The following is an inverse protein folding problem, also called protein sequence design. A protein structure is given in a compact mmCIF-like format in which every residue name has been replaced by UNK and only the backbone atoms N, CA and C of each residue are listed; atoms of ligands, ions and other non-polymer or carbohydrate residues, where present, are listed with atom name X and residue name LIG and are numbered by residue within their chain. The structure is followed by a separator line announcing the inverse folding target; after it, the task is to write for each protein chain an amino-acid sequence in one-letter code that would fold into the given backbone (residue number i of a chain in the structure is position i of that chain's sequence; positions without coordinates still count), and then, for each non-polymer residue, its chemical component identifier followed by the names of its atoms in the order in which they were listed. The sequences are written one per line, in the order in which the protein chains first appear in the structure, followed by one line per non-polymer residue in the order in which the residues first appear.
data_IF_189961804781
#
_entry.id   IF_189961804781
#
_cell.length_a   1.000
_cell.length_b   1.000
_cell.length_c   1.000
_cell.angle_alpha   90.00
_cell.angle_beta   90.00
_cell.angle_gamma   90.00
#
_symmetry.space_group_name_H-M   'P 1'
#
loop_
_entity.id
_entity.type
_entity.pdbx_description
1 polymer ?
#
# COMPACT_ATOMS: atom_id res chain seq x y z
N UNK A 1 -14.54 18.71 24.32
CA UNK A 1 -14.49 17.63 23.70
C UNK A 1 -15.44 17.29 22.48
N UNK A 2 -14.34 16.53 21.18
CA UNK A 2 -14.52 16.59 19.98
C UNK A 2 -16.24 15.68 19.97
N UNK A 3 -16.95 16.12 18.73
CA UNK A 3 -18.01 15.39 19.04
C UNK A 3 -17.86 13.94 18.24
N UNK A 4 -18.11 13.02 18.84
CA UNK A 4 -18.04 11.63 18.13
C UNK A 4 -18.08 11.41 16.44
N UNK A 5 -19.55 12.03 16.07
CA UNK A 5 -18.96 12.31 14.91
C UNK A 5 -18.37 13.00 13.82
N UNK A 6 -17.71 13.99 14.46
CA UNK A 6 -16.68 14.88 13.89
C UNK A 6 -15.27 13.89 13.08
N UNK A 7 -15.10 14.67 12.04
CA UNK A 7 -13.82 14.04 11.23
C UNK A 7 -13.11 14.37 11.63
N UNK A 8 -11.70 14.12 11.61
CA UNK A 8 -9.89 14.33 11.92
C UNK A 8 -10.13 14.01 9.94
N UNK A 9 -9.89 15.35 9.33
CA UNK A 9 -9.82 14.90 7.74
C UNK A 9 -7.95 15.82 7.25
N UNK A 10 -7.52 14.54 6.90
CA UNK A 10 -6.30 15.43 6.72
C UNK A 10 -5.76 14.69 4.79
N UNK A 11 -5.24 15.85 4.45
CA UNK A 11 -5.19 16.18 3.19
C UNK A 11 -3.83 15.86 2.67
N UNK A 12 -3.78 15.10 1.75
CA UNK A 12 -2.68 14.61 1.62
C UNK A 12 -1.77 15.00 -0.04
N UNK A 13 -1.84 15.96 -0.36
CA UNK A 13 -1.54 16.49 -1.74
C UNK A 13 -0.79 16.09 -2.52
N UNK A 14 -1.49 15.91 -4.17
CA UNK A 14 -0.56 15.83 -4.74
C UNK A 14 0.26 16.49 -5.50
N UNK A 15 1.21 16.91 -5.83
CA UNK A 15 2.31 17.99 -5.72
C UNK A 15 1.44 18.48 -7.39
N UNK A 16 1.39 19.76 -7.64
CA UNK A 16 1.20 20.37 -8.71
C UNK A 16 -0.38 21.07 -8.58
N UNK A 17 -0.18 22.07 -9.87
CA UNK A 17 -1.77 23.09 -9.88
C UNK A 17 -3.31 22.00 -10.02
N UNK A 18 -3.26 20.88 -10.78
CA UNK A 18 -4.44 19.50 -10.15
C UNK A 18 -4.71 19.47 -9.37
N UNK A 19 -3.89 19.43 -7.75
CA UNK A 19 -4.06 19.12 -6.62
C UNK A 19 -5.34 20.38 -5.48
N UNK A 20 -5.20 21.72 -5.73
CA UNK A 20 -6.38 22.64 -5.68
C UNK A 20 -7.28 22.49 -6.22
N UNK A 21 -7.74 22.21 -7.39
CA UNK A 21 -8.55 21.62 -8.39
C UNK A 21 -9.61 20.67 -7.74
N UNK A 22 -8.86 19.68 -7.30
CA UNK A 22 -9.66 18.19 -6.71
C UNK A 22 -9.96 18.55 -5.17
N UNK A 23 -9.11 19.27 -4.68
CA UNK A 23 -9.30 19.45 -3.24
C UNK A 23 -10.94 20.33 -3.37
N UNK A 24 -11.17 21.65 -3.98
CA UNK A 24 -11.80 22.09 -4.04
C UNK A 24 -13.54 21.42 -4.28
N UNK A 25 -13.05 20.33 -5.12
CA UNK A 25 -14.08 19.33 -5.71
C UNK A 25 -14.56 18.14 -4.46
N UNK A 26 -13.65 18.05 -3.48
CA UNK A 26 -13.88 17.54 -2.32
C UNK A 26 -14.45 18.16 -1.21
N UNK A 27 -14.20 19.17 -0.93
CA UNK A 27 -14.56 19.90 -0.37
C UNK A 27 -16.14 20.54 -0.38
N UNK A 28 -16.49 20.78 -1.56
CA UNK A 28 -17.46 21.57 -1.96
C UNK A 28 -18.75 19.65 -1.75
N UNK A 29 -18.17 18.52 -2.07
CA UNK A 29 -19.35 17.53 -1.31
C UNK A 29 -19.53 16.96 -0.60
N UNK A 30 -18.30 17.35 0.51
CA UNK A 30 -18.17 17.37 2.20
C UNK A 30 -19.57 18.18 2.83
N UNK A 31 -19.25 20.05 2.21
CA UNK A 31 -19.77 20.22 2.72
C UNK A 31 -21.63 20.28 2.02
N UNK A 32 -21.96 19.88 1.31
CA UNK A 32 -23.00 19.61 0.61
C UNK A 32 -23.96 18.33 1.60
N UNK A 33 -22.84 17.63 1.64
CA UNK A 33 -23.77 16.18 2.47
C UNK A 33 -23.45 16.77 3.68
N UNK A 34 -23.39 17.55 4.47
CA UNK A 34 -23.32 18.01 5.99
C UNK A 34 -22.16 17.19 6.54
N UNK A 35 -21.16 17.10 6.41
CA UNK A 35 -20.22 16.39 7.36
C UNK A 35 -19.21 17.83 8.25
N UNK A 36 -19.45 17.16 8.98
CA UNK A 36 -19.00 17.86 10.31
C UNK A 36 -17.35 17.39 10.21
N UNK A 37 -16.40 18.43 10.35
CA UNK A 37 -15.03 17.69 9.54
C UNK A 37 -13.64 19.09 10.38
N UNK A 38 -12.69 19.05 10.79
CA UNK A 38 -11.86 19.59 10.69
C UNK A 38 -10.72 19.22 9.95
N UNK A 39 -10.17 20.35 8.95
CA UNK A 39 -8.97 20.11 7.82
C UNK A 39 -7.49 20.40 8.65
N UNK A 40 -6.77 19.59 8.04
CA UNK A 40 -5.12 19.84 8.27
C UNK A 40 -4.73 19.27 6.97
N UNK A 41 -3.78 20.00 6.17
CA UNK A 41 -3.26 19.91 5.20
C UNK A 41 -1.57 19.21 5.55
N UNK A 42 -1.29 17.93 5.02
CA UNK A 42 0.30 17.44 5.35
C UNK A 42 1.06 18.19 4.36
N UNK A 43 2.56 18.99 4.38
CA UNK A 43 3.35 19.61 3.83
C UNK A 43 4.32 17.97 3.16
N UNK A 44 4.36 17.29 4.20
CA UNK A 44 5.47 15.98 3.77
C UNK A 44 5.28 15.11 4.31
N UNK A 45 5.75 13.98 4.20
CA UNK A 45 5.52 12.27 4.35
C UNK A 45 5.46 12.15 5.85
N UNK A 46 6.64 13.31 6.70
CA UNK A 46 6.88 13.26 8.00
C UNK A 46 5.95 13.68 8.69
N UNK A 47 5.09 14.96 8.43
CA UNK A 47 3.87 15.58 8.32
C UNK A 47 2.59 14.46 9.33
N UNK A 48 2.67 13.72 8.31
CA UNK A 48 1.19 12.76 8.37
C UNK A 48 1.40 12.31 9.71
N UNK A 49 2.57 11.51 10.37
CA UNK A 49 2.34 11.34 11.61
C UNK A 49 2.43 11.99 12.64
N UNK A 50 2.30 13.43 13.02
CA UNK A 50 2.52 14.53 13.93
C UNK A 50 0.75 14.82 13.71
N UNK A 51 0.37 14.31 12.48
CA UNK A 51 -1.57 15.20 12.41
C UNK A 51 -1.83 14.19 12.49
N UNK A 52 -1.76 12.68 12.93
CA UNK A 52 -2.72 11.55 13.22
C UNK A 52 -2.78 11.50 14.29
N UNK A 53 -1.45 12.10 15.22
CA UNK A 53 -1.53 11.97 16.70
C UNK A 53 -2.37 13.25 17.03
N UNK A 54 -2.04 14.34 16.75
CA UNK A 54 -2.59 15.52 16.81
C UNK A 54 -4.41 15.35 16.78
N UNK A 55 -4.94 14.41 15.99
CA UNK A 55 -6.33 14.41 15.81
C UNK A 55 -6.86 13.19 16.87
N UNK A 56 -6.11 12.04 17.40
CA UNK A 56 -6.18 11.04 18.62
C UNK A 56 -5.64 11.73 19.97
N UNK A 57 -5.06 12.62 20.04
CA UNK A 57 -4.74 13.52 21.37
C UNK A 57 -6.03 14.69 21.48
N UNK A 58 -6.28 14.58 20.45
CA UNK A 58 -7.75 16.06 20.10
C UNK A 58 -9.34 15.26 20.70
N UNK A 59 -8.93 13.80 20.68
CA UNK A 59 -10.09 13.02 21.03
C UNK A 59 -10.78 12.81 19.17
N UNK A 60 -10.37 12.74 18.41
CA UNK A 60 -11.11 12.02 16.92
C UNK A 60 -11.09 11.00 17.27
N UNK A 61 -12.27 10.28 16.59
CA UNK A 61 -12.82 8.93 16.87
C UNK A 61 -12.78 9.03 15.04
N UNK A 62 -13.06 9.31 14.18
CA UNK A 62 -13.16 9.44 12.82
C UNK A 62 -11.24 10.28 12.15
N UNK A 63 -11.05 9.39 11.64
CA UNK A 63 -9.82 10.44 10.77
C UNK A 63 -9.83 9.01 9.40
N UNK A 64 -10.04 10.49 8.42
CA UNK A 64 -10.32 10.69 6.83
C UNK A 64 -8.83 10.90 6.21
N UNK A 65 -8.36 9.91 5.44
CA UNK A 65 -7.41 10.33 4.47
C UNK A 65 -7.84 10.60 3.61
N UNK A 66 -7.38 11.88 3.18
CA UNK A 66 -7.13 12.47 1.39
C UNK A 66 -6.28 12.05 0.62
N UNK A 67 -6.09 10.68 0.15
CA UNK A 67 -4.72 10.70 -0.33
C UNK A 67 -4.45 9.26 -0.46
N UNK A 68 -3.43 8.67 -1.34
CA UNK A 68 -3.10 7.61 -1.82
C UNK A 68 -2.84 6.48 -0.81
N UNK A 69 -2.53 5.23 -1.48
CA UNK A 69 -1.63 4.44 -0.66
C UNK A 69 -0.91 4.03 0.55
N UNK A 70 0.02 4.96 0.07
CA UNK A 70 1.23 5.55 0.82
C UNK A 70 1.02 7.03 1.79
N UNK A 71 0.15 7.44 1.82
CA UNK A 71 -0.26 8.09 2.61
C UNK A 71 -1.26 7.57 3.86
N UNK A 72 -1.84 6.39 3.56
CA UNK A 72 -3.01 5.70 4.26
C UNK A 72 -1.85 4.51 4.98
N UNK A 73 -0.50 4.33 4.53
CA UNK A 73 0.05 3.43 4.63
C UNK A 73 1.09 4.03 6.23
N UNK A 74 1.17 5.38 6.14
CA UNK A 74 1.97 6.04 7.27
C UNK A 74 1.00 6.71 8.01
N UNK A 75 -0.32 6.79 7.98
CA UNK A 75 -1.32 6.63 8.70
C UNK A 75 -1.63 5.77 9.92
N UNK A 76 -1.70 4.15 9.05
CA UNK A 76 -1.86 2.99 9.70
C UNK A 76 -0.33 2.96 10.31
N UNK A 77 0.98 2.97 10.10
CA UNK A 77 2.26 2.81 10.63
C UNK A 77 1.89 3.80 12.20
N UNK A 78 1.03 4.79 11.94
CA UNK A 78 1.48 5.81 13.16
C UNK A 78 0.31 5.65 14.14
N UNK A 79 -0.78 4.70 13.55
CA UNK A 79 -1.77 4.18 14.73
C UNK A 79 -0.69 2.71 15.37
N UNK A 80 -0.12 2.17 14.63
CA UNK A 80 -0.04 0.54 15.12
C UNK A 80 1.32 1.24 16.19
N UNK A 81 2.07 2.65 16.69
CA UNK A 81 2.54 2.91 17.46
C UNK A 81 2.05 3.37 18.74
N UNK A 82 0.66 3.42 18.41
CA UNK A 82 -0.31 4.38 19.75
C UNK A 82 -0.89 2.74 20.21
N UNK A 83 -0.90 2.57 21.80
CA UNK A 83 -1.38 2.17 22.51
C UNK A 83 -3.08 1.35 22.00
N UNK A 84 -3.16 -0.42 21.96
CA UNK A 84 -3.87 -0.85 21.20
C UNK A 84 -5.71 -0.29 21.93
N UNK A 85 -5.49 -0.26 23.13
CA UNK A 85 -6.68 0.80 23.18
C UNK A 85 -7.28 1.65 22.86
N UNK A 86 -6.45 2.71 22.99
CA UNK A 86 -6.52 4.11 21.99
C UNK A 86 -6.62 3.97 20.51
N UNK A 87 -5.83 3.24 20.10
CA UNK A 87 -6.21 2.98 18.42
C UNK A 87 -7.69 2.17 18.31
N UNK A 88 -8.01 1.17 18.93
CA UNK A 88 -9.25 0.48 18.94
C UNK A 88 -10.50 1.37 19.06
N UNK A 89 -10.37 2.61 19.20
CA UNK A 89 -11.14 3.39 19.81
C UNK A 89 -11.34 4.56 17.83
N UNK A 90 -10.04 4.71 17.47
CA UNK A 90 -10.39 5.12 16.28
C UNK A 90 -10.72 4.18 15.08
N UNK A 91 -11.65 4.76 13.95
CA UNK A 91 -12.15 4.91 13.09
C UNK A 91 -10.98 5.11 11.64
N UNK A 92 -10.24 4.78 10.99
CA UNK A 92 -9.38 5.44 9.54
C UNK A 92 -10.59 5.12 8.52
N UNK A 93 -10.96 6.10 8.06
CA UNK A 93 -11.15 5.92 6.82
C UNK A 93 -10.23 6.50 5.56
N UNK A 94 -10.54 6.75 4.05
CA UNK A 94 -10.00 7.12 2.96
C UNK A 94 -10.92 7.49 1.88
N UNK A 95 -10.21 8.93 1.71
CA UNK A 95 -10.79 9.34 0.30
C UNK A 95 -10.17 9.08 -0.96
N UNK A 96 -10.27 8.24 -1.77
CA UNK A 96 -9.13 7.97 -2.77
C UNK A 96 -8.48 9.59 -3.77
N UNK A 97 -7.40 9.80 -3.48
CA UNK A 97 -6.91 10.97 -3.75
C UNK A 97 -4.84 10.48 -4.52
N UNK A 98 -4.54 9.32 -4.74
CA UNK A 98 -3.26 8.74 -5.07
C UNK A 98 -3.21 8.74 -6.70
N UNK A 99 -2.21 8.10 -6.78
CA UNK A 99 -1.70 7.43 -8.58
C UNK A 99 -2.81 5.99 -8.67
N UNK A 100 -2.46 5.17 -7.44
CA UNK A 100 -2.79 3.55 -7.71
C UNK A 100 -4.29 3.99 -7.03
N UNK A 101 -4.13 4.10 -5.89
CA UNK A 101 -5.39 3.75 -4.53
C UNK A 101 -6.32 1.91 -4.48
N UNK A 102 -4.93 1.26 -4.73
CA UNK A 102 -5.54 0.00 -4.89
C UNK A 102 -6.11 -0.01 -3.84
N UNK A 103 -5.35 -0.42 -2.05
CA UNK A 103 -6.70 -0.26 -1.34
C UNK A 103 -7.95 0.12 -1.23
N UNK A 104 -8.21 1.06 -1.57
CA UNK A 104 -9.49 2.04 -1.42
C UNK A 104 -10.15 1.56 -2.69
N UNK A 105 -9.79 0.79 -3.82
CA UNK A 105 -10.74 0.68 -4.56
C UNK A 105 -10.96 -0.99 -4.48
N UNK A 106 -10.07 -2.09 -3.78
CA UNK A 106 -9.96 -2.83 -2.98
C UNK A 106 -11.88 -2.98 -2.32
N UNK A 107 -12.32 -1.57 -1.16
CA UNK A 107 -12.96 -1.59 -0.95
C UNK A 107 -14.12 -1.17 -1.66
N UNK A 108 -13.87 -0.94 -2.89
CA UNK A 108 -15.07 -0.05 -3.42
C UNK A 108 -15.13 1.46 -3.83
N UNK A 109 -14.41 2.09 -2.92
CA UNK A 109 -14.13 3.35 -2.78
C UNK A 109 -13.71 3.81 -4.29
N UNK A 110 -13.91 5.05 -4.81
CA UNK A 110 -13.69 5.30 -6.50
C UNK A 110 -13.12 7.10 -6.54
N UNK A 111 -12.22 7.01 -7.27
CA UNK A 111 -11.55 8.61 -7.18
C UNK A 111 -12.81 9.22 -8.06
N UNK A 112 -13.20 8.58 -8.87
CA UNK A 112 -14.41 9.47 -10.15
C UNK A 112 -15.56 9.16 -9.10
N UNK A 113 -15.68 8.95 -8.25
CA UNK A 113 -17.17 9.42 -7.54
C UNK A 113 -17.16 9.74 -6.32
N UNK A 114 -16.55 10.65 -5.72
CA UNK A 114 -16.43 11.17 -4.23
C UNK A 114 -17.98 11.25 -3.42
N UNK A 115 -18.90 11.57 -4.84
CA UNK A 115 -20.00 11.93 -3.43
C UNK A 115 -20.46 10.30 -3.07
N UNK A 116 -20.51 9.73 -4.11
CA UNK A 116 -20.56 7.94 -3.19
C UNK A 116 -19.65 7.61 -2.38
N UNK A 117 -18.68 7.90 -1.91
CA UNK A 117 -17.54 7.70 -1.08
C UNK A 117 -17.81 8.17 -0.06
N UNK A 118 -18.14 9.52 -0.25
CA UNK A 118 -18.63 10.62 1.21
C UNK A 118 -19.57 9.41 1.71
N UNK A 119 -20.70 9.76 1.03
CA UNK A 119 -22.25 9.21 1.73
C UNK A 119 -22.10 7.63 2.38
N UNK A 120 -20.54 6.81 2.06
CA UNK A 120 -20.48 5.32 2.13
C UNK A 120 -19.64 5.62 3.89
N UNK A 121 -18.33 7.04 4.01
CA UNK A 121 -18.22 6.98 4.89
C UNK A 121 -19.43 7.63 6.48
N UNK A 122 -20.10 8.04 5.57
CA UNK A 122 -20.91 8.62 6.48
C UNK A 122 -21.73 7.34 7.03
N UNK A 123 -22.03 6.18 6.80
CA UNK A 123 -22.73 5.27 7.70
C UNK A 123 -21.89 4.51 8.36
N UNK A 124 -20.62 5.06 8.56
CA UNK A 124 -19.66 4.87 9.79
C UNK A 124 -19.65 3.40 9.53
N UNK A 125 -19.47 2.30 8.86
CA UNK A 125 -19.69 1.02 8.90
C UNK A 125 -17.75 0.48 9.47
N UNK A 126 -17.80 0.02 10.12
CA UNK A 126 -16.56 -0.03 10.81
C UNK A 126 -16.24 -2.15 10.15
N UNK A 127 -15.05 -1.97 9.86
CA UNK A 127 -14.36 -3.13 9.90
C UNK A 127 -13.37 -3.79 9.94
N UNK A 128 -12.82 -4.48 11.33
CA UNK A 128 -11.54 -4.50 11.84
C UNK A 128 -10.47 -5.50 10.51
N UNK A 129 -9.40 -4.75 9.91
CA UNK A 129 -8.88 -5.39 8.83
C UNK A 129 -7.13 -6.00 9.71
N UNK A 130 -6.94 -6.56 8.82
CA UNK A 130 -5.38 -7.02 8.72
C UNK A 130 -4.37 -6.04 8.66
N UNK A 131 -3.08 -6.54 9.23
CA UNK A 131 -2.07 -5.89 8.05
C UNK A 131 -0.72 -7.14 8.20
N UNK A 132 0.07 -6.71 7.39
CA UNK A 132 1.23 -7.22 6.50
C UNK A 132 1.90 -6.68 7.92
N UNK A 133 3.42 -7.32 8.15
CA UNK A 133 4.42 -6.86 9.14
C UNK A 133 5.43 -7.24 8.44
N UNK A 134 6.26 -6.25 8.32
CA UNK A 134 7.62 -7.03 7.89
C UNK A 134 8.79 -6.87 9.11
N UNK A 135 9.31 -7.50 9.58
CA UNK A 135 10.31 -7.58 10.72
C UNK A 135 11.90 -7.62 10.32
N UNK A 136 12.64 -6.73 10.15
CA UNK A 136 14.64 -6.80 9.80
C UNK A 136 15.27 -6.14 10.33
N UNK A 137 16.59 -6.18 9.84
CA UNK A 137 17.95 -5.51 10.86
C UNK A 137 17.85 -4.37 9.87
N UNK A 138 18.42 -3.27 10.52
CA UNK A 138 18.50 -2.03 9.17
C UNK A 138 20.30 -2.31 9.46
N UNK A 139 20.60 -1.16 8.72
CA UNK A 139 22.11 -1.37 8.46
C UNK A 139 22.94 -0.30 9.87
N UNK A 140 22.44 -0.30 10.94
CA UNK A 140 22.96 0.50 12.20
C UNK A 140 22.35 -0.55 13.50
N UNK A 141 21.98 -1.83 12.93
CA UNK A 141 22.24 -3.22 13.46
C UNK A 141 21.04 -2.93 14.36
N UNK A 142 20.27 -2.04 14.36
CA UNK A 142 18.62 -2.00 14.89
C UNK A 142 17.68 -2.90 14.45
N UNK A 143 17.06 -3.80 15.25
CA UNK A 143 15.74 -4.20 14.71
C UNK A 143 14.59 -3.55 14.97
N UNK A 144 13.88 -3.65 13.10
CA UNK A 144 12.96 -2.27 13.22
C UNK A 144 11.77 -3.07 12.34
N UNK A 145 10.50 -2.57 12.80
CA UNK A 145 9.27 -3.61 12.03
C UNK A 145 8.57 -2.08 11.14
N UNK A 146 7.57 -2.79 10.26
CA UNK A 146 7.17 -1.61 9.40
C UNK A 146 5.89 -2.54 9.46
N UNK A 147 4.64 -1.60 8.74
CA UNK A 147 3.60 -2.43 8.41
C UNK A 147 2.93 -1.95 6.67
N UNK A 148 2.24 -2.53 6.64
CA UNK A 148 1.41 -2.64 4.97
C UNK A 148 0.33 -2.77 5.18
N UNK A 149 -0.43 -2.07 4.34
CA UNK A 149 -1.91 -2.62 3.40
C UNK A 149 -2.54 -3.53 2.65
N UNK A 150 -1.75 -2.73 1.87
CA UNK A 150 -1.65 -3.31 0.53
C UNK A 150 -0.68 -4.70 -0.14
N UNK A 151 0.76 -4.48 0.08
CA UNK A 151 1.41 -5.18 -0.06
C UNK A 151 3.21 -4.78 -0.15
N UNK A 152 4.18 -6.11 0.09
CA UNK A 152 5.74 -5.57 -0.15
C UNK A 152 5.62 -6.53 -1.47
N UNK A 153 7.15 -5.92 -2.31
CA UNK A 153 7.08 -5.88 -3.64
C UNK A 153 8.98 -5.68 -3.15
N UNK A 154 9.70 -7.17 -3.93
CA UNK A 154 10.99 -7.38 -3.69
C UNK A 154 11.01 -7.88 -5.16
N UNK A 155 12.28 -7.15 -5.74
CA UNK A 155 13.08 -7.03 -7.12
C UNK A 155 12.11 -6.51 -7.58
N UNK A 156 12.05 -6.65 -9.11
CA UNK A 156 11.89 -6.09 -10.24
C UNK A 156 10.42 -4.65 -10.08
N UNK A 157 9.55 -4.85 -9.28
CA UNK A 157 8.55 -3.99 -9.36
C UNK A 157 8.69 -2.58 -8.25
N UNK A 158 9.88 -3.24 -7.54
CA UNK A 158 10.80 -1.96 -6.76
C UNK A 158 11.54 -1.41 -6.89
N UNK A 159 12.42 -2.31 -8.38
CA UNK A 159 13.44 -1.37 -8.77
C UNK A 159 12.73 -0.31 -9.74
N UNK A 160 11.62 -0.48 -10.42
CA UNK A 160 10.75 0.67 -11.35
C UNK A 160 10.31 1.34 -10.75
N UNK A 161 9.94 1.35 -9.56
CA UNK A 161 9.61 2.12 -8.03
C UNK A 161 10.89 3.06 -8.26
N UNK A 162 11.60 2.88 -7.93
CA UNK A 162 12.81 3.50 -7.68
C UNK A 162 13.32 4.50 -9.02
N UNK A 163 13.62 3.30 -10.57
CA UNK A 163 13.94 4.29 -11.85
C UNK A 163 12.46 5.36 -11.56
N UNK A 164 11.29 5.14 -11.62
CA UNK A 164 10.48 6.23 -11.50
C UNK A 164 10.61 7.32 -10.69
N UNK A 165 11.00 7.22 -9.75
CA UNK A 165 11.33 8.46 -8.82
C UNK A 165 12.61 9.26 -8.71
N UNK A 166 13.32 8.67 -9.93
CA UNK A 166 14.48 9.35 -10.08
C UNK A 166 14.49 9.83 -11.54
N UNK A 167 13.40 9.33 -12.37
CA UNK A 167 13.10 9.88 -13.89
C UNK A 167 12.02 10.90 -13.77
N UNK A 168 11.15 10.86 -12.54
CA UNK A 168 9.74 11.66 -12.86
C UNK A 168 9.91 13.70 -12.94
N UNK A 169 11.24 14.01 -12.91
CA UNK A 169 11.37 15.02 -13.61
C UNK A 169 11.69 15.32 -14.72
N UNK A 170 12.26 14.21 -15.69
CA UNK A 170 12.59 14.36 -17.23
C UNK A 170 11.39 14.10 -17.50
N UNK A 171 10.04 13.66 -17.48
CA UNK A 171 8.78 12.89 -18.14
C UNK A 171 7.98 14.10 -17.81
N UNK A 172 8.08 14.94 -16.74
CA UNK A 172 6.51 15.61 -16.40
C UNK A 172 5.18 15.37 -16.34
N UNK A 173 5.27 13.37 -16.66
CA UNK A 173 3.92 12.44 -16.32
C UNK A 173 4.37 12.02 -15.49
N UNK A 174 3.75 11.66 -14.64
CA UNK A 174 4.08 9.96 -13.26
C UNK A 174 3.27 8.83 -14.39
N UNK A 175 2.54 8.90 -15.04
CA UNK A 175 2.04 7.63 -15.60
C UNK A 175 3.09 7.38 -16.71
N UNK A 176 3.59 8.30 -18.00
CA UNK A 176 4.14 8.06 -18.66
C UNK A 176 5.82 7.60 -18.11
N UNK A 177 6.61 7.86 -16.93
CA UNK A 177 7.56 7.56 -16.34
C UNK A 177 7.56 6.23 -15.98
N UNK A 178 6.43 5.97 -15.34
CA UNK A 178 6.08 4.54 -14.98
C UNK A 178 6.13 3.50 -16.04
N UNK A 179 5.78 3.35 -16.92
CA UNK A 179 5.67 3.21 -18.71
C UNK A 179 6.82 3.17 -18.89
N UNK A 180 7.20 3.79 -19.04
CA UNK A 180 8.79 4.02 -19.53
C UNK A 180 9.81 3.07 -18.68
N UNK A 181 9.48 3.55 -17.38
CA UNK A 181 10.49 2.39 -16.65
C UNK A 181 9.98 0.88 -16.20
N UNK A 182 8.90 0.61 -16.66
CA UNK A 182 8.39 -0.73 -16.75
C UNK A 182 8.96 -0.92 -17.72
N UNK A 183 8.49 -0.50 -19.22
CA UNK A 183 9.39 -1.41 -20.36
C UNK A 183 10.63 -1.68 -20.44
N UNK A 184 11.59 -0.27 -19.51
CA UNK A 184 13.24 -0.84 -19.71
C UNK A 184 13.75 -1.67 -18.74
N UNK A 185 13.08 -1.85 -17.62
CA UNK A 185 13.14 -2.72 -16.70
C UNK A 185 12.68 -3.79 -17.17
N UNK A 186 11.90 -4.32 -18.11
CA UNK A 186 11.39 -5.51 -18.43
C UNK A 186 12.88 -6.09 -19.46
N UNK A 187 13.52 -5.14 -20.37
CA UNK A 187 14.83 -5.38 -21.30
C UNK A 187 15.24 -5.56 -20.49
N UNK A 188 15.99 -5.35 -19.38
CA UNK A 188 17.08 -5.59 -18.82
C UNK A 188 16.82 -6.76 -17.71
N UNK A 189 15.91 -7.40 -18.29
CA UNK A 189 15.98 -8.45 -17.29
C UNK A 189 16.37 -8.96 -15.98
N UNK A 190 16.11 -7.99 -14.78
CA UNK A 190 16.20 -8.21 -13.74
C UNK A 190 16.11 -9.33 -13.08
N UNK A 191 17.30 -10.45 -12.62
CA UNK A 191 16.87 -11.29 -11.95
C UNK A 191 17.52 -11.72 -10.53
N UNK A 192 17.16 -12.08 -9.23
CA UNK A 192 17.93 -12.19 -8.17
C UNK A 192 17.74 -13.57 -7.80
N UNK A 193 19.38 -14.23 -7.29
CA UNK A 193 19.12 -15.03 -6.47
C UNK A 193 18.16 -14.90 -4.80
N UNK A 194 17.44 -15.59 -5.05
CA UNK A 194 16.79 -15.26 -3.56
C UNK A 194 16.28 -17.15 -2.83
N UNK A 195 16.41 -17.08 -1.49
CA UNK A 195 16.36 -17.76 -1.23
C UNK A 195 15.06 -17.41 0.49
N UNK A 196 13.78 -18.25 0.18
CA UNK A 196 12.95 -17.94 0.57
C UNK A 196 12.05 -18.78 1.63
N UNK A 197 11.55 -19.23 2.56
CA UNK A 197 11.00 -19.75 2.46
C UNK A 197 9.56 -19.65 3.19
N UNK A 198 8.22 -19.85 2.64
CA UNK A 198 6.69 -20.06 2.33
C UNK A 198 6.47 -21.47 3.10
N UNK A 199 5.40 -21.27 3.85
CA UNK A 199 5.42 -22.76 4.58
C UNK A 199 6.12 -23.43 4.66
N UNK A 200 6.07 -24.99 3.70
CA UNK A 200 7.39 -25.93 4.35
C UNK A 200 8.12 -25.81 2.68
N UNK A 201 7.87 -25.00 2.32
CA UNK A 201 8.62 -24.63 0.81
C UNK A 201 9.87 -23.94 1.12
N UNK A 202 10.64 -24.51 0.31
CA UNK A 202 12.12 -23.62 0.49
C UNK A 202 12.59 -23.25 -0.78
N UNK A 203 12.49 -22.27 -1.26
CA UNK A 203 13.00 -21.57 -2.37
C UNK A 203 13.83 -21.08 -2.35
N UNK A 204 15.26 -21.87 -3.28
CA UNK A 204 16.73 -21.56 -4.09
C UNK A 204 16.57 -21.11 -5.28
N UNK A 205 16.07 -20.17 -6.04
CA UNK A 205 16.03 -19.68 -7.58
C UNK A 205 16.33 -18.01 -7.86
N UNK A 206 16.65 -17.95 -9.09
CA UNK A 206 16.63 -16.93 -9.70
C UNK A 206 15.03 -16.56 -9.57
N UNK A 207 14.56 -15.37 -9.09
CA UNK A 207 13.13 -14.46 -9.10
C UNK A 207 13.17 -13.37 -9.62
N UNK A 208 12.76 -13.06 -10.38
CA UNK A 208 12.55 -11.58 -11.17
C UNK A 208 11.67 -10.74 -10.19
N UNK A 209 10.46 -10.98 -9.65
CA UNK A 209 9.90 -10.26 -8.47
C UNK A 209 9.37 -11.55 -7.83
N UNK A 210 9.32 -10.50 -6.72
CA UNK A 210 8.07 -11.55 -5.26
C UNK A 210 7.10 -10.48 -4.47
N UNK A 211 6.09 -10.76 -5.01
CA UNK A 211 4.74 -9.62 -4.06
C UNK A 211 4.07 -10.62 -2.83
N UNK A 212 4.58 -9.97 -1.88
CA UNK A 212 3.78 -10.16 -0.97
C UNK A 212 2.30 -9.27 -0.19
N UNK A 213 1.04 -9.93 -0.83
CA UNK A 213 -0.09 -9.08 -0.37
C UNK A 213 -0.73 -9.32 0.48
N UNK A 214 -0.92 -8.54 1.42
CA UNK A 214 -2.50 -8.11 2.19
C UNK A 214 -3.41 -7.73 1.81
N UNK A 215 -3.44 -7.03 0.37
CA UNK A 215 -4.03 -6.57 -0.54
C UNK A 215 -3.91 -7.18 -2.32
N UNK A 216 -4.61 -6.35 -3.33
CA UNK A 216 -4.72 -7.07 -4.25
C UNK A 216 -2.97 -7.22 -5.13
N UNK A 217 -2.36 -5.93 -4.10
CA UNK A 217 -0.85 -6.05 -4.40
C UNK A 217 -0.45 -5.49 -6.27
N UNK A 218 -1.35 -4.26 -6.37
CA UNK A 218 -1.35 -4.28 -7.83
C UNK A 218 -1.88 -4.95 -8.88
N UNK A 219 -2.62 -5.85 -8.39
CA UNK A 219 -2.56 -6.83 -9.80
C UNK A 219 -1.72 -8.38 -9.38
N UNK A 220 -0.74 -8.22 -8.27
CA UNK A 220 0.27 -9.45 -8.27
C UNK A 220 -0.50 -10.96 -7.31
N UNK A 221 -1.31 -10.32 -6.58
CA UNK A 221 -1.63 -11.03 -5.55
C UNK A 221 -3.32 -10.33 -5.85
N UNK A 222 -4.30 -11.04 -6.63
CA UNK A 222 -5.60 -10.46 -6.76
C UNK A 222 -6.15 -11.03 -6.04
N UNK A 223 -6.18 -12.14 -5.28
CA UNK A 223 -6.54 -12.87 -4.70
C UNK A 223 -6.96 -12.65 -3.29
N UNK A 224 -5.54 -11.55 -2.57
CA UNK A 224 -5.54 -11.08 -1.17
C UNK A 224 -6.54 -10.37 -0.81
N UNK A 225 -7.02 -11.29 0.37
CA UNK A 225 -8.50 -10.12 1.16
C UNK A 225 -7.54 -9.92 2.54
N UNK A 226 -8.22 -8.18 3.19
CA UNK A 226 -7.11 -7.64 4.02
C UNK A 226 -7.82 -8.29 5.37
N UNK A 227 -8.46 -9.50 5.67
CA UNK A 227 -9.46 -9.56 6.65
C UNK A 227 -9.70 -11.25 6.89
N UNK A 228 -8.28 -11.75 6.48
CA UNK A 228 -8.65 -13.43 6.47
C UNK A 228 -7.50 -14.23 6.95
N UNK A 229 -7.00 -13.56 7.58
CA UNK A 229 -5.52 -13.77 8.23
C UNK A 229 -4.54 -14.08 7.74
N UNK A 230 -4.38 -13.94 6.24
CA UNK A 230 -3.52 -14.62 5.49
C UNK A 230 -2.95 -13.60 4.58
N UNK A 231 -1.38 -13.85 3.94
CA UNK A 231 -0.99 -13.06 2.87
C UNK A 231 -1.13 -14.22 1.59
N UNK A 232 -1.12 -13.51 0.45
CA UNK A 232 -1.18 -14.03 -0.43
C UNK A 232 0.24 -14.00 -1.61
N UNK A 233 0.49 -14.83 -2.02
CA UNK A 233 2.48 -14.62 -2.15
C UNK A 233 2.32 -14.97 -3.71
N UNK A 234 2.99 -14.02 -4.96
CA UNK A 234 3.04 -14.39 -5.87
C UNK A 234 4.70 -14.58 -6.02
N UNK A 235 5.46 -15.32 -6.85
CA UNK A 235 6.95 -16.00 -7.15
C UNK A 235 6.97 -15.74 -8.49
N UNK A 236 7.84 -14.74 -9.18
CA UNK A 236 7.89 -14.80 -10.58
C UNK A 236 9.29 -15.19 -10.61
N UNK A 237 9.00 -16.43 -11.56
CA UNK A 237 10.49 -16.95 -11.71
C UNK A 237 11.08 -16.32 -13.24
N UNK A 238 12.00 -16.60 -13.48
CA UNK A 238 13.12 -15.54 -14.72
C UNK A 238 12.14 -16.36 -16.03
N UNK A 239 10.97 -15.90 -16.51
CA UNK A 239 10.69 -15.82 -17.96
C UNK A 239 11.16 -15.96 -18.79
N UNK A 240 11.23 -16.82 -19.96
CA UNK A 240 11.65 -16.54 -21.53
C UNK A 240 11.41 -15.33 -21.97
N UNK A 241 12.32 -14.94 -23.12
CA UNK A 241 11.62 -13.15 -24.15
C UNK A 241 10.10 -13.28 -23.90
N UNK A 242 9.87 -14.32 -24.76
CA UNK A 242 8.31 -14.81 -25.36
C UNK A 242 7.33 -14.70 -24.52
N UNK A 243 7.48 -15.47 -23.19
CA UNK A 243 6.93 -15.61 -21.60
C UNK A 243 6.43 -14.24 -21.53
N UNK A 244 7.12 -12.94 -21.45
CA UNK A 244 7.64 -11.86 -20.65
C UNK A 244 5.69 -10.94 -21.73
N UNK A 245 5.76 -11.38 -22.98
CA UNK A 245 4.50 -10.77 -23.43
C UNK A 245 3.06 -11.60 -23.38
N UNK A 246 3.40 -12.38 -23.19
CA UNK A 246 2.19 -13.34 -22.53
C UNK A 246 2.04 -12.88 -20.63
N UNK A 247 3.19 -12.98 -20.04
CA UNK A 247 2.87 -12.26 -18.59
C UNK A 247 2.24 -11.08 -18.36
N UNK A 248 2.30 -9.90 -19.72
CA UNK A 248 1.91 -8.57 -19.52
C UNK A 248 0.57 -8.47 -20.10
N UNK A 249 0.18 -9.64 -21.30
CA UNK A 249 -1.56 -9.90 -21.23
C UNK A 249 -1.91 -10.29 -20.66
N UNK A 250 -1.76 -11.19 -19.85
CA UNK A 250 -2.13 -11.71 -18.49
C UNK A 250 -2.39 -10.56 -17.32
N UNK A 251 -1.66 -10.35 -17.01
CA UNK A 251 -1.64 -8.98 -15.96
C UNK A 251 -2.86 -7.68 -16.22
N UNK A 252 -2.48 -7.67 -17.68
CA UNK A 252 -3.59 -6.75 -17.85
C UNK A 252 -4.88 -7.01 -18.22
N UNK A 253 -5.44 -8.24 -18.24
CA UNK A 253 -6.53 -9.09 -18.10
C UNK A 253 -6.79 -9.42 -16.90
N UNK A 254 -6.33 -9.12 -15.79
CA UNK A 254 -6.56 -9.61 -14.22
C UNK A 254 -6.44 -11.14 -14.22
N UNK A 255 -5.60 -12.17 -15.10
CA UNK A 255 -5.17 -13.54 -15.16
C UNK A 255 -3.79 -13.34 -14.98
N UNK A 256 -3.11 -12.82 -14.16
CA UNK A 256 -1.52 -12.71 -13.87
C UNK A 256 -1.49 -13.84 -13.43
N UNK A 257 -1.96 -14.57 -12.47
CA UNK A 257 -1.69 -16.05 -11.73
C UNK A 257 -1.56 -17.48 -12.70
N UNK A 258 -2.47 -17.40 -13.21
CA UNK A 258 -2.13 -18.24 -14.49
C UNK A 258 -0.77 -18.56 -15.61
N UNK A 259 0.06 -17.14 -15.70
CA UNK A 259 0.84 -17.23 -16.33
C UNK A 259 1.72 -18.64 -15.64
N UNK A 260 3.07 -19.02 -16.49
CA UNK A 260 3.81 -20.22 -15.97
C UNK A 260 4.86 -19.95 -15.48
N UNK A 261 5.41 -18.92 -15.61
CA UNK A 261 6.22 -18.47 -14.51
C UNK A 261 6.41 -17.88 -13.19
N UNK A 262 4.83 -17.63 -12.94
CA UNK A 262 4.25 -16.98 -10.99
C UNK A 262 4.07 -18.57 -10.10
N UNK A 263 4.32 -18.41 -9.56
CA UNK A 263 3.93 -19.54 -8.36
C UNK A 263 2.85 -18.98 -7.22
N UNK A 264 2.01 -19.03 -6.98
CA UNK A 264 1.35 -18.38 -5.88
C UNK A 264 1.24 -19.33 -4.94
N UNK A 265 1.05 -18.59 -4.01
CA UNK A 265 1.37 -19.40 -2.30
C UNK A 265 0.14 -18.53 -1.52
N UNK A 266 -0.17 -19.57 -0.43
CA UNK A 266 -1.14 -18.43 0.45
C UNK A 266 -0.37 -18.92 1.67
N UNK A 267 0.01 -17.95 2.85
CA UNK A 267 0.46 -18.60 4.08
C UNK A 267 0.52 -17.20 5.27
N UNK A 268 0.64 -17.60 6.10
CA UNK A 268 0.78 -16.57 7.51
C UNK A 268 1.91 -16.00 7.75
N UNK A 269 3.28 -16.78 7.24
CA UNK A 269 4.27 -16.23 7.22
C UNK A 269 5.58 -16.41 5.99
N UNK A 270 6.22 -15.48 5.97
CA UNK A 270 7.36 -15.73 4.76
C UNK A 270 8.57 -14.94 5.36
N UNK A 271 9.57 -16.23 5.31
CA UNK A 271 11.16 -15.53 5.58
C UNK A 271 12.45 -16.01 4.62
N UNK A 272 12.33 -14.92 4.63
CA UNK A 272 12.94 -14.11 3.61
C UNK A 272 15.03 -14.41 3.60
N UNK A 273 15.65 -15.52 3.63
CA UNK A 273 16.78 -15.97 4.14
C UNK A 273 17.90 -14.90 3.43
N UNK A 274 17.67 -14.82 1.95
CA UNK A 274 18.54 -13.66 1.37
C UNK A 274 17.85 -13.57 0.09
N UNK A 275 17.94 -12.20 -0.22
CA UNK A 275 17.20 -11.72 -1.34
C UNK A 275 18.53 -10.94 -2.26
N UNK A 276 19.75 -10.89 -2.05
CA UNK A 276 20.69 -10.20 -2.38
C UNK A 276 20.68 -8.89 -2.48
N UNK A 277 20.97 -8.53 -3.38
CA UNK A 277 20.17 -6.45 -3.46
C UNK A 277 19.41 -6.41 -4.04
N UNK A 278 18.35 -7.31 -4.08
CA UNK A 278 17.13 -7.00 -4.57
C UNK A 278 16.32 -5.41 -3.37
N UNK A 279 16.07 -4.49 -4.34
CA UNK A 279 15.07 -3.34 -3.76
C UNK A 279 14.00 -4.09 -3.23
N UNK A 280 13.54 -3.36 -2.17
CA UNK A 280 12.17 -3.79 -1.33
C UNK A 280 11.23 -2.38 -1.54
N UNK A 281 9.70 -2.42 -1.63
CA UNK A 281 9.12 -1.54 -1.90
C UNK A 281 7.81 -1.97 -1.24
N UNK A 282 7.44 -1.14 -0.06
CA UNK A 282 6.38 -0.89 0.57
C UNK A 282 5.23 -0.01 0.32
N UNK A 283 3.80 -0.35 -0.02
CA UNK A 283 2.85 0.12 -0.77
C UNK A 283 3.17 1.31 -1.17
N UNK A 284 3.79 1.16 -2.21
CA UNK A 284 4.42 1.93 -3.22
C UNK A 284 5.61 3.23 -2.83
N UNK A 285 5.65 2.33 -1.48
CA UNK A 285 7.65 3.23 -1.52
C UNK A 285 8.55 2.55 -1.12
N UNK A 286 9.73 2.47 -2.00
CA UNK A 286 10.81 1.98 -1.06
C UNK A 286 10.96 2.24 -0.30
N UNK A 287 11.90 1.36 0.96
CA UNK A 287 12.66 0.60 1.54
C UNK A 287 13.91 0.95 2.05
N UNK A 288 14.86 1.02 2.75
CA UNK A 288 15.84 0.66 3.36
C UNK A 288 16.61 -0.96 3.01
N UNK A 289 17.19 -1.43 2.21
CA UNK A 289 17.62 -2.80 2.31
C UNK A 289 18.24 -3.34 3.62
N UNK A 290 17.21 -4.14 4.28
CA UNK A 290 17.41 -4.77 5.24
C UNK A 290 18.73 -5.66 5.01
N UNK A 291 19.42 -5.84 6.45
CA UNK A 291 20.67 -6.35 6.33
C UNK A 291 20.25 -7.71 6.87
N UNK A 292 20.93 -8.63 6.56
CA UNK A 292 20.46 -10.50 6.74
C UNK A 292 19.24 -10.32 6.54
N UNK A 293 18.71 -11.91 7.26
CA UNK A 293 17.46 -12.33 7.19
C UNK A 293 16.09 -11.23 7.88
N UNK A 294 14.96 -11.66 7.17
CA UNK A 294 13.74 -11.01 7.76
C UNK A 294 12.60 -11.64 7.10
N UNK A 295 11.46 -11.25 7.84
CA UNK A 295 10.76 -12.11 7.99
C UNK A 295 9.25 -11.26 7.67
N UNK A 296 8.47 -12.15 7.41
CA UNK A 296 6.76 -11.21 6.61
C UNK A 296 6.10 -11.75 8.11
N UNK A 297 5.25 -11.07 8.67
CA UNK A 297 3.47 -12.04 8.70
C UNK A 297 2.06 -11.12 9.10
N UNK A 298 1.59 -12.20 8.54
CA UNK A 298 0.07 -11.45 9.13
C UNK A 298 -0.33 -11.06 10.48
N UNK A 299 -0.46 -9.81 10.65
CA UNK A 299 -1.28 -9.36 12.00
C UNK A 299 -2.57 -9.27 11.73
N UNK A 300 -3.87 -9.73 12.76
CA UNK A 300 -4.98 -10.15 12.07
C UNK A 300 -5.72 -8.59 13.41
N UNK A 301 -6.62 -8.25 12.44
CA UNK A 301 -7.86 -7.60 13.08
C UNK A 301 -7.42 -6.61 13.92
N UNK A 302 -6.11 -5.97 13.54
CA UNK A 302 -5.47 -4.43 13.47
C UNK A 302 -6.00 -3.02 14.17
N UNK A 303 -6.78 -2.80 12.84
CA UNK A 303 -7.39 -1.32 12.67
C UNK A 303 -8.55 -1.39 12.31
N UNK A 304 -9.71 -0.34 13.14
CA UNK A 304 -10.71 -0.16 12.42
C UNK A 304 -11.34 0.26 11.29
N UNK A 305 -11.45 0.14 10.47
CA UNK A 305 -11.56 0.65 8.76
C UNK A 305 -13.10 0.96 8.11
N UNK A 306 -13.51 1.98 7.57
CA UNK A 306 -14.33 2.85 6.78
C UNK A 306 -14.82 1.46 6.04
N UNK A 307 -15.51 1.05 5.85
CA UNK A 307 -16.00 0.25 4.98
C UNK A 307 -17.16 0.72 4.07
N UNK A 308 -17.29 0.09 2.71
CA UNK A 308 -19.15 0.81 1.79
C UNK A 308 -20.11 -0.23 2.20
N UNK A 309 -20.84 0.17 2.36
CA UNK A 309 -22.31 -0.23 2.31
C UNK A 309 -22.98 -1.02 1.43
#
# INVERSE_FOLDING_TARGET
MVNENKWGLLYCPRGGWRSNKRWEKIEKVLKQQGVDYDFVQSENQKSVERLIRMFINNGYKTIVIVGGDSALNDAVNCLMQIDPKERDEVALGVIPNGLMNDFAHFWGFSDSDIEKTVASLKKRRIRKIDLGCIRYVNKKGEKCRRYFLNCINIGLIAAIMNLRRKTHHIFGSRTLSFLCSFILMIFQRLDYKMHVKINSDVIRRRVMTMCIGNGTGYGQTPNAVPYNGLLDVSVVSHPKTTQLFEGIYLFVKGKFLNHKSVHPYRTREVEVLDAQHALIGIDGRLMNTPVGPFQITVIQEVINFLIPV
#
